data_IF_148650909651
#
_entry.id   IF_148650909651
#
_cell.length_a   1.000
_cell.length_b   1.000
_cell.length_c   1.000
_cell.angle_alpha   90.00
_cell.angle_beta   90.00
_cell.angle_gamma   90.00
#
_symmetry.space_group_name_H-M   'P 1'
#
loop_
_entity.id
_entity.type
_entity.pdbx_description
1 polymer ?
#
# COMPACT_ATOMS: atom_id res chain seq x y z
N UNK A 1 -26.89 -22.32 -0.40
CA UNK A 1 -25.79 -23.83 0.10
C UNK A 1 -24.39 -23.72 -0.84
N UNK A 2 -23.98 -24.20 -0.13
CA UNK A 2 -22.72 -24.55 -0.61
C UNK A 2 -22.39 -25.83 -1.34
N UNK A 3 -21.84 -25.32 -2.77
CA UNK A 3 -21.77 -26.59 -3.71
C UNK A 3 -20.09 -27.16 -2.87
N UNK A 4 -20.36 -28.37 -2.15
CA UNK A 4 -19.25 -29.34 -1.55
C UNK A 4 -19.52 -30.47 -2.59
N UNK A 5 -17.70 -31.09 -2.23
CA UNK A 5 -17.72 -32.23 -3.07
C UNK A 5 -16.05 -32.63 -2.68
N UNK A 6 -16.37 -33.94 -2.95
CA UNK A 6 -14.89 -34.62 -2.52
C UNK A 6 -14.67 -35.64 -3.70
N UNK A 7 -13.33 -35.46 -4.23
CA UNK A 7 -12.64 -36.89 -5.03
C UNK A 7 -12.24 -37.44 -4.82
N UNK A 8 -12.07 -38.16 -4.29
CA UNK A 8 -11.55 -39.31 -4.17
C UNK A 8 -10.93 -40.30 -5.35
N UNK A 9 -9.20 -40.38 -5.01
CA UNK A 9 -8.17 -40.98 -5.94
C UNK A 9 -7.98 -39.30 -6.69
N UNK A 10 -7.48 -38.72 -6.90
CA UNK A 10 -7.77 -37.45 -7.88
C UNK A 10 -6.99 -37.45 -8.64
N UNK A 11 -5.62 -38.60 -8.10
CA UNK A 11 -4.24 -38.93 -9.14
C UNK A 11 -5.10 -39.45 -9.98
N UNK A 12 -5.72 -40.07 -9.84
CA UNK A 12 -6.74 -41.24 -11.46
C UNK A 12 -7.01 -40.16 -12.80
N UNK A 13 -7.39 -38.78 -12.42
CA UNK A 13 -8.00 -37.90 -13.22
C UNK A 13 -6.97 -37.40 -14.44
N UNK A 14 -6.90 -37.16 -15.86
CA UNK A 14 -6.00 -36.45 -16.41
C UNK A 14 -6.38 -35.01 -16.36
N UNK A 15 -7.35 -34.80 -15.60
CA UNK A 15 -7.52 -33.34 -15.23
C UNK A 15 -8.41 -32.81 -14.40
N UNK A 16 -8.70 -31.60 -14.17
CA UNK A 16 -9.86 -30.91 -13.00
C UNK A 16 -11.52 -31.79 -13.46
N UNK A 17 -12.09 -31.76 -12.73
CA UNK A 17 -13.63 -31.95 -12.89
C UNK A 17 -14.47 -31.06 -13.65
N UNK A 18 -15.30 -31.19 -14.03
CA UNK A 18 -16.24 -29.98 -14.92
C UNK A 18 -17.19 -30.39 -14.07
N UNK A 19 -18.10 -29.20 -13.48
CA UNK A 19 -19.01 -29.39 -12.94
C UNK A 19 -20.56 -28.57 -13.47
N UNK A 20 -21.39 -28.67 -14.14
CA UNK A 20 -22.72 -27.78 -13.86
C UNK A 20 -24.10 -28.10 -13.51
N UNK A 21 -24.93 -27.59 -13.11
CA UNK A 21 -26.63 -27.35 -12.42
C UNK A 21 -27.37 -26.78 -13.88
N UNK A 22 -27.91 -28.06 -14.07
CA UNK A 22 -29.15 -27.42 -15.28
C UNK A 22 -28.17 -27.42 -16.28
N UNK A 23 -26.59 -27.46 -17.11
CA UNK A 23 -26.00 -27.54 -17.94
C UNK A 23 -25.47 -25.70 -17.93
N UNK A 24 -25.69 -25.37 -16.20
CA UNK A 24 -24.84 -24.23 -16.31
C UNK A 24 -23.45 -24.28 -15.77
N UNK A 25 -22.63 -23.96 -15.42
CA UNK A 25 -21.55 -24.18 -14.87
C UNK A 25 -21.54 -23.73 -13.69
N UNK A 26 -20.67 -24.37 -12.83
CA UNK A 26 -20.11 -24.71 -11.01
C UNK A 26 -19.34 -24.96 -10.97
N UNK A 27 -18.66 -24.12 -9.62
CA UNK A 27 -17.84 -24.69 -8.97
C UNK A 27 -17.45 -25.01 -7.55
N UNK A 28 -16.45 -26.21 -7.31
CA UNK A 28 -16.67 -26.58 -5.62
C UNK A 28 -16.71 -25.25 -4.97
N UNK A 29 -17.25 -24.88 -3.51
CA UNK A 29 -16.95 -23.87 -2.74
C UNK A 29 -17.90 -22.86 -3.27
N UNK A 30 -18.49 -22.77 -4.90
CA UNK A 30 -19.78 -21.81 -5.09
C UNK A 30 -20.92 -21.68 -4.17
N UNK A 31 -21.70 -20.97 -3.75
CA UNK A 31 -23.08 -20.76 -3.51
C UNK A 31 -24.18 -21.12 -4.43
N UNK A 32 -24.73 -21.89 -4.61
CA UNK A 32 -25.64 -22.59 -5.64
C UNK A 32 -27.29 -22.16 -4.62
N UNK A 33 -27.98 -22.88 -5.71
CA UNK A 33 -29.53 -22.58 -5.05
C UNK A 33 -30.18 -21.67 -5.61
N UNK A 34 -29.82 -20.52 -5.25
CA UNK A 34 -30.54 -18.75 -5.56
C UNK A 34 -31.41 -18.85 -7.13
N UNK A 35 -31.94 -18.55 -7.00
CA UNK A 35 -32.93 -18.43 -8.65
C UNK A 35 -33.29 -19.91 -9.04
N UNK A 36 -33.13 -20.76 -8.01
CA UNK A 36 -33.88 -21.95 -8.86
C UNK A 36 -35.35 -21.98 -8.70
N UNK A 37 -35.83 -22.76 -10.63
CA UNK A 37 -37.07 -23.28 -10.24
C UNK A 37 -37.51 -23.79 -9.37
N UNK A 38 -38.66 -24.25 -9.25
CA UNK A 38 -39.50 -25.27 -8.16
C UNK A 38 -39.09 -26.69 -9.22
N UNK A 39 -38.90 -27.74 -9.06
CA UNK A 39 -38.81 -28.81 -9.79
C UNK A 39 -37.71 -30.01 -9.39
N UNK A 40 -36.79 -30.92 -10.37
CA UNK A 40 -35.69 -31.59 -10.46
C UNK A 40 -35.00 -30.36 -10.75
N UNK A 41 -34.06 -30.60 -10.98
CA UNK A 41 -32.48 -30.28 -10.55
C UNK A 41 -31.48 -31.44 -11.05
N UNK A 42 -30.67 -30.93 -11.89
CA UNK A 42 -29.56 -32.13 -12.18
C UNK A 42 -27.87 -31.38 -12.31
N UNK A 43 -27.11 -31.89 -10.95
CA UNK A 43 -25.74 -31.36 -11.00
C UNK A 43 -24.93 -32.49 -11.72
N UNK A 44 -24.48 -32.29 -13.09
CA UNK A 44 -23.55 -33.30 -13.58
C UNK A 44 -22.10 -33.06 -14.08
N UNK A 45 -21.39 -33.69 -13.22
CA UNK A 45 -20.15 -33.11 -13.67
C UNK A 45 -19.37 -34.73 -15.10
N UNK A 46 -18.17 -33.84 -15.66
CA UNK A 46 -17.64 -34.46 -16.78
C UNK A 46 -15.52 -34.38 -16.39
N UNK A 47 -15.44 -34.95 -17.49
CA UNK A 47 -13.39 -35.02 -16.91
C UNK A 47 -12.99 -36.28 -17.85
N UNK A 48 -12.22 -36.55 -17.98
CA UNK A 48 -11.13 -37.71 -18.25
C UNK A 48 -10.28 -38.32 -16.90
N UNK A 49 -10.05 -39.63 -17.20
CA UNK A 49 -9.49 -40.31 -16.44
C UNK A 49 -7.73 -40.43 -16.93
N UNK A 50 -7.10 -40.72 -16.27
CA UNK A 50 -5.11 -40.95 -15.99
C UNK A 50 -5.44 -41.66 -17.93
N UNK A 51 -6.23 -42.52 -18.19
CA UNK A 51 -5.96 -43.19 -19.83
C UNK A 51 -6.55 -42.96 -20.71
N UNK A 52 -7.41 -41.72 -20.32
CA UNK A 52 -7.58 -41.08 -21.74
C UNK A 52 -9.49 -41.35 -22.10
N UNK A 53 -10.03 -42.36 -20.71
CA UNK A 53 -11.36 -42.46 -20.91
C UNK A 53 -12.11 -41.52 -20.30
N UNK A 54 -13.44 -41.00 -20.98
CA UNK A 54 -14.47 -39.88 -20.17
C UNK A 54 -15.02 -40.46 -19.22
N UNK A 55 -15.30 -39.74 -18.26
CA UNK A 55 -15.74 -39.54 -17.30
C UNK A 55 -16.97 -39.19 -16.90
N UNK A 56 -18.11 -38.87 -16.42
CA UNK A 56 -19.41 -38.47 -16.45
C UNK A 56 -20.07 -38.98 -15.72
N UNK A 57 -20.62 -38.59 -15.11
CA UNK A 57 -22.12 -39.03 -14.04
C UNK A 57 -23.13 -37.65 -13.92
N UNK A 58 -24.28 -37.60 -13.27
CA UNK A 58 -25.03 -37.16 -12.72
C UNK A 58 -26.30 -37.45 -11.36
N UNK A 59 -26.10 -36.38 -10.70
CA UNK A 59 -26.84 -36.26 -9.12
C UNK A 59 -27.90 -35.59 -9.23
N UNK A 60 -29.54 -35.93 -8.98
CA UNK A 60 -30.38 -35.53 -9.44
C UNK A 60 -30.92 -35.02 -7.74
N UNK A 61 -31.86 -33.94 -7.65
CA UNK A 61 -31.83 -33.46 -6.17
C UNK A 61 -33.53 -32.22 -6.64
N UNK A 62 -34.34 -32.11 -5.82
CA UNK A 62 -35.44 -31.79 -5.97
C UNK A 62 -35.40 -30.38 -4.39
N UNK A 63 -35.62 -28.69 -5.49
CA UNK A 63 -36.15 -27.75 -5.14
C UNK A 63 -37.37 -27.13 -5.09
N UNK A 64 -37.75 -26.66 -4.46
CA UNK A 64 -39.22 -25.66 -4.05
C UNK A 64 -38.08 -24.01 -4.91
N UNK A 65 -39.63 -23.36 -5.29
CA UNK A 65 -38.39 -22.41 -6.03
C UNK A 65 -37.73 -21.41 -5.07
N UNK A 66 -36.66 -20.80 -5.67
CA UNK A 66 -35.95 -20.42 -4.54
C UNK A 66 -35.69 -18.90 -4.97
N UNK A 67 -36.31 -17.91 -4.01
CA UNK A 67 -36.40 -16.66 -5.26
C UNK A 67 -34.70 -15.97 -4.73
N UNK A 68 -34.90 -14.84 -5.99
CA UNK A 68 -33.20 -14.22 -5.62
C UNK A 68 -33.10 -12.86 -4.48
N UNK A 69 -32.24 -11.93 -4.21
CA UNK A 69 -32.39 -10.50 -4.08
C UNK A 69 -32.70 -9.68 -5.10
N UNK A 70 -33.04 -8.62 -4.78
CA UNK A 70 -33.29 -7.91 -5.87
C UNK A 70 -32.87 -6.29 -5.28
N UNK A 71 -31.72 -6.35 -4.13
CA UNK A 71 -31.41 -5.26 -3.93
C UNK A 71 -32.54 -4.69 -2.62
N UNK A 72 -32.09 -4.00 -2.01
CA UNK A 72 -32.18 -3.35 -0.83
C UNK A 72 -32.20 -1.66 -0.90
N UNK A 73 -33.32 -0.32 -0.44
CA UNK A 73 -32.94 0.61 -0.48
C UNK A 73 -33.32 0.76 0.95
N UNK A 74 -32.90 1.84 1.53
CA UNK A 74 -32.78 2.72 2.53
C UNK A 74 -33.13 4.30 2.31
N UNK A 75 -34.18 4.75 2.97
CA UNK A 75 -34.11 6.35 3.25
C UNK A 75 -34.56 6.83 4.68
N UNK A 76 -33.62 7.56 5.10
CA UNK A 76 -33.68 7.59 6.40
C UNK A 76 -33.58 9.68 6.77
N UNK A 77 -34.50 9.73 7.56
CA UNK A 77 -34.42 10.96 8.39
C UNK A 77 -35.44 11.41 9.18
N UNK A 78 -34.81 12.36 10.25
CA UNK A 78 -36.46 12.56 11.23
C UNK A 78 -36.50 11.82 12.39
N UNK A 79 -35.18 10.69 12.70
CA UNK A 79 -35.10 9.57 13.66
C UNK A 79 -36.16 8.34 12.97
N UNK A 80 -36.61 8.18 11.73
CA UNK A 80 -37.26 7.33 11.25
C UNK A 80 -36.51 6.92 9.69
N UNK A 81 -36.90 5.46 9.70
CA UNK A 81 -35.93 4.89 8.37
C UNK A 81 -37.19 4.36 7.29
N UNK A 82 -37.06 4.41 6.15
CA UNK A 82 -37.99 3.49 5.45
C UNK A 82 -37.21 2.81 4.59
N UNK A 83 -37.30 1.30 4.64
CA UNK A 83 -36.16 0.21 4.13
C UNK A 83 -37.30 -0.29 2.94
N UNK A 84 -36.67 -0.83 1.98
CA UNK A 84 -37.53 -1.37 0.93
C UNK A 84 -36.68 -2.74 0.38
N UNK A 85 -37.10 -3.72 0.45
CA UNK A 85 -35.92 -4.83 -0.45
C UNK A 85 -36.92 -5.54 -1.33
N UNK A 86 -35.94 -5.99 -2.36
CA UNK A 86 -37.15 -6.38 -3.48
C UNK A 86 -36.31 -8.23 -3.69
N UNK A 87 -37.10 -8.84 -3.95
CA UNK A 87 -37.16 -9.66 -4.55
C UNK A 87 -37.72 -10.78 -5.67
N UNK A 88 -36.54 -11.75 -6.30
CA UNK A 88 -37.44 -12.30 -7.71
C UNK A 88 -37.89 -13.44 -7.54
N UNK A 89 -39.29 -14.01 -7.24
CA UNK A 89 -39.34 -15.62 -7.40
C UNK A 89 -39.32 -16.39 -8.71
N UNK A 90 -38.73 -17.34 -9.06
CA UNK A 90 -38.18 -17.87 -10.48
C UNK A 90 -40.08 -18.11 -11.14
N UNK A 91 -40.76 -18.52 -9.75
CA UNK A 91 -41.86 -19.19 -10.33
C UNK A 91 -43.10 -18.25 -10.70
N UNK A 92 -42.86 -16.73 -10.64
CA UNK A 92 -43.89 -16.05 -10.54
C UNK A 92 -44.62 -15.66 -9.42
N UNK A 93 -44.50 -16.36 -8.14
CA UNK A 93 -45.53 -16.15 -7.07
C UNK A 93 -45.12 -15.42 -6.20
N UNK A 94 -46.34 -14.74 -5.43
CA UNK A 94 -45.99 -13.60 -4.38
C UNK A 94 -45.06 -14.12 -3.30
N UNK A 95 -44.01 -13.34 -2.91
CA UNK A 95 -43.43 -13.39 -1.98
C UNK A 95 -43.29 -12.44 -0.98
N UNK A 96 -43.01 -13.40 0.65
CA UNK A 96 -43.33 -12.62 2.12
C UNK A 96 -41.87 -12.52 2.35
N UNK A 97 -41.43 -10.90 1.68
CA UNK A 97 -40.37 -10.22 2.49
C UNK A 97 -40.56 -9.99 3.90
N UNK A 98 -39.45 -10.26 4.86
CA UNK A 98 -39.52 -9.92 6.54
C UNK A 98 -38.16 -8.87 6.50
N UNK A 99 -38.27 -8.23 6.81
CA UNK A 99 -37.49 -7.32 7.82
C UNK A 99 -36.86 -8.14 9.27
N UNK A 100 -35.69 -8.51 9.61
CA UNK A 100 -35.15 -8.44 10.73
C UNK A 100 -34.62 -7.15 11.62
N UNK A 101 -35.37 -6.85 12.71
CA UNK A 101 -34.46 -5.86 13.60
C UNK A 101 -33.37 -6.60 13.88
N UNK A 102 -32.46 -5.91 13.95
CA UNK A 102 -30.67 -6.03 14.56
C UNK A 102 -30.88 -5.41 15.82
N UNK A 103 -30.15 -5.56 16.27
CA UNK A 103 -29.85 -4.95 17.84
C UNK A 103 -28.41 -4.41 17.44
N UNK A 104 -28.10 -3.24 18.06
CA UNK A 104 -26.80 -2.48 17.74
C UNK A 104 -25.94 -3.18 19.17
N UNK A 105 -25.19 -3.72 19.63
CA UNK A 105 -24.45 -3.69 20.58
C UNK A 105 -22.72 -2.93 20.42
N UNK A 106 -22.87 -1.73 21.91
CA UNK A 106 -21.54 -1.11 21.81
C UNK A 106 -20.65 -1.47 22.69
N UNK A 107 -19.57 -1.57 22.39
CA UNK A 107 -18.23 -1.85 23.41
C UNK A 107 -18.66 -1.53 24.89
N UNK A 108 -18.92 -1.90 26.02
CA UNK A 108 -19.39 -1.47 27.35
C UNK A 108 -18.09 -0.56 28.10
N UNK A 109 -16.50 -1.38 28.09
CA UNK A 109 -15.55 -0.69 27.93
C UNK A 109 -14.46 -0.61 26.77
N UNK A 110 -14.21 1.12 26.51
CA UNK A 110 -13.15 1.55 25.46
C UNK A 110 -11.73 1.56 26.20
N UNK A 111 -10.91 0.89 25.86
CA UNK A 111 -8.90 1.57 26.17
C UNK A 111 -8.65 1.45 24.87
N UNK A 112 -7.78 2.69 25.35
CA UNK A 112 -7.04 3.01 23.88
C UNK A 112 -5.79 2.95 24.42
N UNK A 113 -4.51 2.51 24.06
CA UNK A 113 -3.36 2.48 24.19
C UNK A 113 -2.76 2.15 23.01
N UNK A 114 -1.44 1.52 22.69
CA UNK A 114 -0.52 0.77 21.80
C UNK A 114 0.27 -0.58 22.23
N UNK A 115 0.52 -1.21 20.96
CA UNK A 115 1.25 -2.28 20.97
C UNK A 115 2.63 -2.18 20.20
N UNK A 116 3.52 -3.13 20.16
CA UNK A 116 4.80 -3.37 19.26
C UNK A 116 4.61 -3.54 18.39
N UNK A 117 5.26 -3.07 17.27
CA UNK A 117 5.01 -3.26 15.70
C UNK A 117 5.10 -4.90 15.62
N UNK A 118 6.49 -5.56 16.32
CA UNK A 118 6.62 -6.94 16.37
C UNK A 118 5.55 -7.97 17.16
N UNK A 119 4.82 -7.15 17.48
CA UNK A 119 3.90 -8.70 17.84
C UNK A 119 2.60 -8.58 16.94
N UNK A 120 2.78 -7.66 16.15
CA UNK A 120 1.99 -8.22 14.41
C UNK A 120 2.42 -9.18 13.68
N UNK A 121 1.81 -10.40 13.14
CA UNK A 121 2.63 -11.36 12.19
C UNK A 121 2.14 -10.92 10.86
N UNK A 122 1.97 -9.92 10.67
CA UNK A 122 1.47 -9.66 9.38
C UNK A 122 0.11 -9.51 8.80
N UNK A 123 -0.73 -10.64 9.76
CA UNK A 123 -2.50 -11.00 9.27
C UNK A 123 -2.85 -10.86 10.79
N UNK A 124 -2.26 -11.15 11.99
CA UNK A 124 -2.75 -10.64 13.04
C UNK A 124 -2.43 -10.45 14.36
N UNK A 125 -3.27 -10.18 15.47
CA UNK A 125 -2.00 -9.78 17.49
C UNK A 125 -2.81 -11.33 17.91
N UNK A 126 -1.91 -11.85 18.88
CA UNK A 126 -2.18 -12.32 19.54
C UNK A 126 -3.65 -11.87 20.36
N UNK A 127 -4.33 -12.75 21.31
CA UNK A 127 -5.63 -12.32 21.41
C UNK A 127 -5.25 -11.91 23.02
N UNK A 128 -4.33 -11.70 23.36
CA UNK A 128 -3.86 -11.98 24.78
C UNK A 128 -2.49 -10.72 25.19
N UNK A 129 -2.49 -10.07 23.68
CA UNK A 129 -1.34 -9.49 23.90
C UNK A 129 -1.60 -8.34 24.99
N UNK A 130 -0.41 -7.87 25.72
CA UNK A 130 -0.11 -6.69 26.86
C UNK A 130 -0.36 -5.11 26.30
N UNK A 131 -1.76 -4.22 25.92
CA UNK A 131 -1.96 -3.02 25.90
C UNK A 131 -0.47 -2.36 26.43
N UNK A 132 0.00 -1.75 26.34
CA UNK A 132 0.83 -0.42 26.40
C UNK A 132 0.41 0.71 26.65
N UNK A 133 0.58 1.82 27.55
CA UNK A 133 -0.35 2.65 28.42
C UNK A 133 -1.51 2.84 27.68
N UNK A 134 -2.64 1.72 28.29
CA UNK A 134 -3.95 1.21 28.51
C UNK A 134 -4.57 2.62 29.27
N UNK A 135 -5.09 3.41 28.47
CA UNK A 135 -6.63 4.20 29.62
C UNK A 135 -7.90 4.28 28.37
N UNK A 136 -8.65 4.34 29.40
CA UNK A 136 -9.82 4.38 29.15
C UNK A 136 -10.50 5.69 28.53
N UNK A 137 -11.70 5.36 27.23
CA UNK A 137 -12.08 6.12 26.89
C UNK A 137 -13.13 6.88 27.80
N UNK A 138 -13.41 8.31 28.38
CA UNK A 138 -14.16 8.70 29.22
C UNK A 138 -15.30 9.21 28.40
N UNK A 139 -15.87 8.73 27.53
CA UNK A 139 -16.86 9.23 26.46
C UNK A 139 -16.71 8.17 25.51
N UNK A 140 -17.18 6.88 25.70
CA UNK A 140 -17.32 6.05 24.73
C UNK A 140 -17.70 6.33 23.21
N UNK A 141 -17.01 5.79 22.16
CA UNK A 141 -18.26 6.70 20.99
C UNK A 141 -19.53 5.55 20.65
N UNK A 142 -20.42 6.46 20.28
CA UNK A 142 -22.03 5.32 19.86
C UNK A 142 -21.36 5.22 18.66
N UNK A 143 -22.24 3.95 18.02
CA UNK A 143 -22.38 4.14 16.79
C UNK A 143 -23.52 4.80 16.17
N UNK A 144 -22.91 5.47 14.73
CA UNK A 144 -23.36 6.73 13.93
C UNK A 144 -24.09 8.04 15.05
N UNK A 145 -23.27 8.24 16.02
CA UNK A 145 -22.84 9.24 16.88
C UNK A 145 -22.29 10.56 15.71
N UNK A 146 -21.59 10.08 14.64
CA UNK A 146 -20.12 10.51 13.93
C UNK A 146 -19.41 11.21 14.53
N UNK A 147 -18.97 11.28 16.25
CA UNK A 147 -17.88 11.25 16.70
C UNK A 147 -16.78 10.78 16.72
N UNK A 148 -15.19 11.11 16.68
CA UNK A 148 -14.32 10.44 17.00
C UNK A 148 -13.56 10.97 18.21
N UNK A 149 -12.81 9.74 17.92
CA UNK A 149 -11.61 9.83 19.51
C UNK A 149 -10.15 9.52 19.10
N UNK A 150 -9.24 10.73 19.27
CA UNK A 150 -7.49 11.03 19.13
C UNK A 150 -7.12 9.62 19.57
N UNK A 151 -6.16 9.34 18.24
CA UNK A 151 -5.62 8.14 18.77
C UNK A 151 -4.32 8.19 20.00
N UNK A 152 -3.79 7.35 20.88
CA UNK A 152 -2.56 7.99 21.11
C UNK A 152 -1.22 8.19 20.31
N UNK A 153 -0.42 9.23 20.46
CA UNK A 153 0.54 9.63 19.67
C UNK A 153 1.66 8.86 20.20
N UNK A 154 2.44 7.73 19.30
CA UNK A 154 3.09 6.55 19.41
C UNK A 154 4.04 6.54 18.15
N UNK A 155 5.31 5.78 18.25
CA UNK A 155 6.32 5.18 17.57
C UNK A 155 5.85 3.48 16.72
N UNK A 156 5.24 3.61 17.50
CA UNK A 156 4.41 2.24 17.72
C UNK A 156 3.23 2.24 17.13
N UNK A 157 2.42 0.54 17.39
CA UNK A 157 1.16 0.60 16.59
C UNK A 157 -0.04 1.20 17.71
N UNK A 158 -1.01 1.95 17.42
CA UNK A 158 -1.89 2.75 18.85
C UNK A 158 -3.59 1.45 18.13
N UNK A 159 -3.59 0.97 19.15
CA UNK A 159 -5.05 0.18 19.16
C UNK A 159 -6.19 0.88 20.12
N UNK A 160 -7.02 0.51 19.65
CA UNK A 160 -8.81 0.56 20.57
C UNK A 160 -8.82 -0.97 20.89
N UNK A 161 -9.02 -1.05 22.00
CA UNK A 161 -9.35 -2.21 22.67
C UNK A 161 -10.68 -2.06 23.73
N UNK A 162 -11.82 -3.36 23.06
CA UNK A 162 -13.06 -2.88 23.37
C UNK A 162 -13.43 -4.56 23.45
N UNK A 163 -14.42 -4.82 24.92
CA UNK A 163 -15.13 -5.72 24.52
C UNK A 163 -16.37 -6.09 24.41
N UNK A 164 -17.31 -6.86 23.67
CA UNK A 164 -18.06 -6.65 22.62
C UNK A 164 -18.60 -8.25 23.06
N UNK A 165 -19.96 -7.89 24.21
CA UNK A 165 -21.26 -9.25 23.62
C UNK A 165 -20.91 -10.08 23.23
N UNK A 166 -20.61 -10.82 22.49
CA UNK A 166 -20.49 -11.87 21.54
C UNK A 166 -21.54 -13.02 21.42
N UNK A 167 -23.08 -12.82 21.37
CA UNK A 167 -24.05 -13.79 21.38
C UNK A 167 -24.51 -14.42 20.82
N UNK A 168 -24.47 -14.62 19.44
CA UNK A 168 -24.89 -15.16 18.64
C UNK A 168 -24.72 -15.67 17.15
N UNK A 169 -24.17 -16.34 16.58
CA UNK A 169 -24.07 -16.82 15.09
C UNK A 169 -24.97 -15.59 14.23
N UNK A 170 -24.05 -14.61 13.17
CA UNK A 170 -24.83 -14.09 12.07
C UNK A 170 -24.96 -12.27 12.49
N UNK A 171 -23.77 -12.22 14.06
CA UNK A 171 -23.43 -10.98 14.43
C UNK A 171 -22.03 -10.63 13.71
N UNK A 172 -22.21 -9.00 13.44
CA UNK A 172 -21.26 -8.57 12.40
C UNK A 172 -20.79 -7.09 12.85
N UNK A 173 -19.14 -7.32 13.12
CA UNK A 173 -18.68 -6.30 14.39
C UNK A 173 -18.18 -5.51 12.74
N UNK A 174 -19.08 -3.83 13.33
CA UNK A 174 -18.34 -3.19 12.47
C UNK A 174 -17.14 -1.83 13.04
N UNK A 175 -16.27 -1.71 12.27
CA UNK A 175 -15.08 -0.38 12.81
C UNK A 175 -15.54 0.89 11.48
N UNK A 176 -15.38 2.16 12.40
CA UNK A 176 -15.41 3.07 11.33
C UNK A 176 -14.12 4.40 12.28
N UNK A 177 -13.65 4.26 11.15
CA UNK A 177 -12.91 5.55 11.66
C UNK A 177 -12.41 6.51 10.68
N UNK A 178 -12.17 7.57 10.78
CA UNK A 178 -11.57 8.77 10.09
C UNK A 178 -10.03 8.65 10.08
N UNK A 179 -9.33 7.76 9.51
CA UNK A 179 -7.98 7.64 9.18
C UNK A 179 -7.22 8.58 8.31
N UNK A 180 -6.71 9.48 9.23
CA UNK A 180 -5.08 10.55 8.22
C UNK A 180 -5.37 11.61 7.57
N UNK A 181 -6.25 11.27 6.50
CA UNK A 181 -6.12 12.13 5.53
C UNK A 181 -6.37 13.58 5.84
N UNK A 182 -6.99 14.11 6.63
CA UNK A 182 -6.59 15.54 6.94
C UNK A 182 -5.37 15.68 7.88
N UNK A 183 -5.00 15.11 8.65
CA UNK A 183 -3.59 14.83 9.10
C UNK A 183 -2.68 14.60 8.12
N UNK A 184 -2.58 13.84 7.23
CA UNK A 184 -1.63 14.22 6.11
C UNK A 184 -1.05 15.18 5.37
N UNK A 185 -2.89 15.71 5.02
CA UNK A 185 -2.86 17.02 4.38
C UNK A 185 -2.15 18.08 5.52
N UNK A 186 -2.25 18.49 6.77
CA UNK A 186 -1.63 19.03 7.63
C UNK A 186 0.02 18.79 7.20
N UNK A 187 0.28 17.72 7.44
CA UNK A 187 1.77 17.38 7.41
C UNK A 187 2.50 17.68 6.06
N UNK A 188 2.01 17.71 4.79
CA UNK A 188 2.10 18.22 3.68
C UNK A 188 2.69 19.44 3.66
N UNK A 189 1.38 19.89 3.83
CA UNK A 189 1.23 21.99 4.15
C UNK A 189 2.57 22.21 5.60
N UNK A 190 2.44 21.28 6.46
CA UNK A 190 3.57 22.05 7.37
C UNK A 190 4.98 21.59 7.12
N UNK A 191 5.61 20.61 5.70
CA UNK A 191 6.63 20.60 5.37
C UNK A 191 7.07 21.32 4.56
N UNK A 192 6.23 21.90 3.72
CA UNK A 192 6.35 23.39 2.66
C UNK A 192 6.08 24.29 3.24
N UNK A 193 5.70 24.55 4.41
CA UNK A 193 5.80 25.80 5.75
C UNK A 193 7.20 25.71 6.40
N UNK A 194 7.26 24.64 6.58
CA UNK A 194 8.95 24.67 7.39
C UNK A 194 9.78 25.33 6.31
N UNK A 195 10.09 24.57 5.12
CA UNK A 195 10.75 24.96 4.47
C UNK A 195 10.89 26.44 4.04
N UNK A 196 9.42 27.27 3.47
CA UNK A 196 9.36 28.62 3.16
C UNK A 196 9.96 29.45 4.51
N UNK A 197 9.49 28.67 5.95
CA UNK A 197 9.65 29.87 7.09
C UNK A 197 11.47 29.93 7.45
N UNK A 198 12.16 28.33 6.74
CA UNK A 198 13.47 28.23 7.05
C UNK A 198 14.04 28.63 5.75
N UNK A 199 13.78 29.20 4.95
CA UNK A 199 14.34 29.11 3.62
C UNK A 199 15.80 30.25 3.49
N UNK A 200 15.49 31.33 4.19
CA UNK A 200 16.56 32.12 4.55
C UNK A 200 17.61 31.95 5.42
N UNK A 201 16.95 31.06 6.26
CA UNK A 201 17.82 31.48 7.82
C UNK A 201 18.97 30.37 7.80
N UNK A 202 18.11 29.25 7.04
CA UNK A 202 19.02 28.13 6.62
C UNK A 202 19.76 28.25 5.37
N UNK A 203 19.97 29.01 4.68
CA UNK A 203 20.34 29.31 3.26
C UNK A 203 20.05 28.29 2.41
N UNK A 204 18.98 27.66 2.00
CA UNK A 204 18.43 26.63 1.48
C UNK A 204 18.57 27.21 -0.29
N UNK A 205 19.64 26.72 -0.59
CA UNK A 205 19.61 26.94 -1.89
C UNK A 205 18.90 26.26 -3.64
N UNK A 206 18.15 25.57 -2.84
CA UNK A 206 17.93 24.54 -3.91
C UNK A 206 17.15 23.48 -2.93
N UNK A 207 15.61 23.31 -3.61
CA UNK A 207 14.84 22.11 -2.98
C UNK A 207 14.81 21.07 -3.59
N UNK A 208 14.95 19.66 -4.06
CA UNK A 208 14.96 18.35 -4.74
C UNK A 208 13.75 17.70 -3.81
N UNK A 209 12.48 17.48 -4.83
CA UNK A 209 11.47 16.56 -4.53
C UNK A 209 11.47 15.53 -5.41
N UNK A 210 11.64 14.43 -5.07
CA UNK A 210 11.96 13.00 -5.43
C UNK A 210 10.97 12.23 -5.99
N UNK A 211 9.51 12.85 -6.19
CA UNK A 211 8.16 12.33 -6.44
C UNK A 211 8.01 11.73 -5.69
N UNK A 212 6.61 10.53 -5.61
CA UNK A 212 5.49 10.47 -5.13
C UNK A 212 4.35 11.25 -4.12
N UNK A 213 4.23 12.04 -5.07
CA UNK A 213 3.48 13.49 -4.71
C UNK A 213 1.93 13.23 -3.80
N UNK A 214 1.26 12.33 -4.77
CA UNK A 214 0.29 11.94 -4.22
C UNK A 214 -0.19 10.08 -4.53
N UNK A 215 -0.79 9.63 -3.85
CA UNK A 215 -1.41 8.03 -3.54
C UNK A 215 -2.05 7.79 -4.61
N UNK A 216 -2.77 8.23 -5.12
CA UNK A 216 -4.18 7.54 -5.85
C UNK A 216 -3.67 7.70 -7.73
N UNK A 217 -2.70 7.57 -8.13
CA UNK A 217 -2.18 7.63 -9.66
C UNK A 217 -1.22 6.53 -10.09
N UNK A 218 -1.16 5.37 -9.57
CA UNK A 218 -0.19 4.20 -9.54
C UNK A 218 -1.05 2.95 -10.68
N UNK A 219 -0.30 1.74 -10.73
CA UNK A 219 -0.96 0.39 -11.01
C UNK A 219 -1.75 -0.15 -10.44
N UNK A 220 -2.26 0.21 -9.02
CA UNK A 220 -3.58 -0.01 -7.97
C UNK A 220 -4.45 0.62 -7.83
N UNK A 221 -3.90 1.92 -8.08
CA UNK A 221 -5.22 2.99 -7.95
C UNK A 221 -4.93 4.09 -8.78
N UNK A 222 -6.22 4.00 -9.95
CA UNK A 222 -6.22 4.58 -11.37
C UNK A 222 -7.40 5.41 -11.29
N UNK A 223 -7.89 6.28 -10.09
CA UNK A 223 -8.56 6.67 -10.33
C UNK A 223 -8.18 8.32 -10.49
N UNK A 224 -8.37 9.01 -11.96
CA UNK A 224 -8.18 10.08 -12.43
C UNK A 224 -8.63 11.13 -11.72
N UNK A 225 -9.92 11.50 -11.62
CA UNK A 225 -10.61 12.05 -10.82
C UNK A 225 -10.28 12.74 -9.19
N UNK A 226 -9.95 11.30 -8.45
CA UNK A 226 -9.08 11.27 -7.65
C UNK A 226 -7.56 11.85 -7.10
N UNK A 227 -6.58 11.25 -8.77
CA UNK A 227 -5.30 11.64 -8.45
C UNK A 227 -5.11 13.42 -8.83
N UNK A 228 -6.04 14.03 -9.93
CA UNK A 228 -6.15 15.62 -9.87
C UNK A 228 -6.79 16.35 -8.68
N UNK A 229 -7.77 15.76 -7.90
CA UNK A 229 -7.45 16.44 -6.56
C UNK A 229 -6.48 16.52 -5.62
N UNK A 230 -5.78 15.42 -5.63
CA UNK A 230 -4.74 15.32 -5.00
C UNK A 230 -3.56 16.31 -5.35
N UNK A 231 -3.08 15.71 -6.63
CA UNK A 231 -2.94 16.70 -7.50
C UNK A 231 -2.18 18.60 -7.39
N UNK A 232 -3.76 18.70 -7.34
CA UNK A 232 -4.38 20.00 -7.20
C UNK A 232 -3.71 20.97 -5.77
N UNK A 233 -4.41 19.93 -5.00
CA UNK A 233 -4.06 20.26 -3.84
C UNK A 233 -2.78 20.40 -3.30
N UNK A 234 -1.51 19.47 -3.55
CA UNK A 234 -0.20 19.60 -3.96
C UNK A 234 0.56 20.53 -4.24
N UNK A 235 -0.06 21.02 -5.85
CA UNK A 235 0.31 22.01 -6.55
C UNK A 235 0.09 23.70 -5.91
N UNK A 236 -1.00 23.67 -5.23
CA UNK A 236 -1.65 24.74 -4.60
C UNK A 236 -0.44 25.03 -3.36
N UNK A 237 -0.01 23.77 -2.67
CA UNK A 237 0.66 23.65 -1.03
C UNK A 237 1.81 24.28 -1.70
N UNK A 238 2.91 23.49 -2.63
CA UNK A 238 4.22 23.80 -3.18
C UNK A 238 3.88 25.65 -3.40
N UNK A 239 3.33 26.14 -3.70
CA UNK A 239 3.35 27.35 -4.14
C UNK A 239 4.01 28.33 -2.87
N UNK A 240 3.70 27.79 -1.35
CA UNK A 240 4.20 28.19 -0.14
C UNK A 240 6.01 28.71 -0.42
N UNK A 241 6.78 27.43 -1.02
CA UNK A 241 7.98 27.27 -1.27
C UNK A 241 8.18 28.67 -2.41
N UNK A 242 7.25 28.34 -3.55
CA UNK A 242 7.76 28.84 -4.80
C UNK A 242 7.75 30.66 -4.23
N UNK A 243 6.95 31.04 -3.72
CA UNK A 243 6.72 32.31 -2.54
C UNK A 243 7.90 33.01 -2.26
N UNK A 244 8.76 31.89 -1.77
CA UNK A 244 10.12 32.52 -1.15
C UNK A 244 11.54 33.08 -2.50
N UNK A 245 11.07 32.27 -3.69
CA UNK A 245 11.88 32.30 -4.72
C UNK A 245 13.11 31.47 -4.72
N UNK A 246 13.19 30.51 -3.90
CA UNK A 246 14.10 29.01 -3.75
C UNK A 246 13.92 28.51 -5.20
N UNK A 247 15.00 28.65 -6.01
CA UNK A 247 15.11 27.14 -7.13
C UNK A 247 15.03 25.83 -6.73
N UNK A 248 14.25 24.97 -6.89
CA UNK A 248 13.49 23.93 -6.90
C UNK A 248 12.88 23.04 -7.85
N UNK A 249 13.26 21.66 -7.95
CA UNK A 249 12.43 20.79 -8.94
C UNK A 249 11.85 19.17 -8.42
N UNK A 250 10.69 18.87 -8.90
CA UNK A 250 10.38 18.12 -8.42
C UNK A 250 9.98 16.99 -9.78
N UNK A 251 10.23 16.06 -9.75
CA UNK A 251 9.91 14.78 -10.50
C UNK A 251 8.97 13.94 -9.90
N UNK A 252 7.99 13.27 -11.19
CA UNK A 252 7.18 11.96 -10.86
C UNK A 252 7.73 11.00 -10.09
N UNK A 253 6.74 10.55 -9.58
CA UNK A 253 7.16 8.96 -9.10
C UNK A 253 6.13 8.04 -9.24
N UNK A 254 6.04 6.57 -8.89
CA UNK A 254 5.10 5.53 -9.35
C UNK A 254 3.35 5.58 -9.08
N UNK A 255 3.66 6.71 -8.44
CA UNK A 255 2.14 7.45 -8.15
C UNK A 255 1.28 8.33 -8.46
N UNK A 256 2.57 8.78 -9.45
CA UNK A 256 2.24 10.44 -9.70
C UNK A 256 2.21 10.20 -11.66
N UNK A 257 2.32 9.17 -11.87
CA UNK A 257 2.23 8.89 -13.41
C UNK A 257 1.85 7.06 -13.64
N UNK A 258 1.11 6.55 -12.96
CA UNK A 258 0.42 5.61 -13.76
C UNK A 258 1.26 4.32 -13.45
N UNK A 259 2.38 4.26 -12.44
CA UNK A 259 3.61 3.76 -12.67
C UNK A 259 4.39 3.22 -13.74
N UNK A 260 4.82 4.44 -14.50
CA UNK A 260 5.15 4.36 -15.96
C UNK A 260 3.77 4.51 -17.18
N UNK A 261 2.87 4.62 -16.57
CA UNK A 261 1.84 4.01 -18.07
C UNK A 261 1.33 5.51 -18.22
N UNK A 262 1.62 6.64 -17.56
CA UNK A 262 1.19 7.79 -17.41
C UNK A 262 2.33 9.02 -17.92
N UNK A 263 2.64 8.89 -19.35
CA UNK A 263 3.91 9.66 -19.81
C UNK A 263 3.66 10.56 -20.76
N UNK A 264 4.47 11.99 -20.84
CA UNK A 264 4.86 12.71 -22.15
C UNK A 264 4.07 13.60 -21.09
N UNK A 265 3.86 14.92 -22.60
CA UNK A 265 3.40 15.97 -22.38
C UNK A 265 1.91 16.52 -22.20
N UNK A 266 0.83 15.33 -22.18
CA UNK A 266 -0.60 14.85 -22.07
C UNK A 266 -0.61 14.60 -20.56
N UNK A 267 0.47 14.09 -20.17
CA UNK A 267 0.33 13.17 -18.34
C UNK A 267 -0.57 14.04 -17.72
N UNK A 268 -1.07 13.41 -16.43
CA UNK A 268 -1.68 14.02 -15.57
C UNK A 268 -1.06 15.21 -14.78
N UNK A 269 0.39 14.39 -14.38
CA UNK A 269 1.44 15.28 -13.80
C UNK A 269 1.66 16.62 -14.83
N UNK A 270 1.69 16.50 -16.12
CA UNK A 270 1.94 17.63 -16.70
C UNK A 270 1.01 18.63 -16.56
N UNK A 271 -0.23 18.49 -16.09
CA UNK A 271 -0.78 19.19 -16.11
C UNK A 271 -1.04 20.43 -15.10
N UNK A 272 -0.27 19.70 -13.77
CA UNK A 272 0.31 20.47 -12.34
C UNK A 272 1.61 21.04 -12.38
N UNK A 273 2.26 19.96 -12.87
CA UNK A 273 3.68 20.10 -12.68
C UNK A 273 4.59 20.37 -13.92
N UNK A 274 3.71 20.94 -15.44
CA UNK A 274 4.51 21.02 -16.34
C UNK A 274 5.53 22.09 -16.34
N UNK A 275 6.05 21.82 -17.37
CA UNK A 275 7.14 23.21 -17.59
C UNK A 275 6.73 24.47 -17.84
N UNK A 276 5.79 24.69 -18.25
CA UNK A 276 4.84 26.21 -17.77
C UNK A 276 5.47 26.57 -16.57
N UNK A 277 4.93 25.93 -15.95
CA UNK A 277 5.38 26.45 -14.42
C UNK A 277 6.42 26.55 -14.12
N UNK A 278 7.74 25.73 -14.65
CA UNK A 278 8.96 26.01 -14.08
C UNK A 278 9.64 26.94 -14.93
N UNK A 279 9.54 27.31 -16.26
CA UNK A 279 10.16 28.63 -17.15
C UNK A 279 9.31 29.60 -16.40
N UNK A 280 7.92 29.98 -15.89
CA UNK A 280 7.27 31.08 -15.13
C UNK A 280 8.27 31.50 -14.09
N UNK A 281 8.98 30.10 -13.36
CA UNK A 281 9.57 30.49 -11.97
C UNK A 281 10.65 30.88 -12.49
N UNK A 282 11.73 30.21 -13.46
CA UNK A 282 12.93 30.47 -14.40
C UNK A 282 13.20 31.96 -14.59
N UNK A 283 11.62 32.66 -14.96
CA UNK A 283 12.26 33.94 -15.54
C UNK A 283 11.70 34.69 -14.67
N UNK A 284 11.31 34.30 -13.05
CA UNK A 284 11.28 35.05 -12.22
C UNK A 284 13.21 36.02 -11.57
N UNK A 285 12.70 37.10 -11.08
CA UNK A 285 13.95 37.86 -10.83
C UNK A 285 14.80 37.23 -9.48
N UNK A 286 13.72 36.49 -8.51
CA UNK A 286 15.06 35.49 -7.43
C UNK A 286 15.46 34.33 -8.06
N UNK A 287 14.97 33.70 -9.10
CA UNK A 287 15.45 32.46 -9.87
C UNK A 287 16.78 32.80 -10.53
N UNK A 288 16.75 34.42 -11.56
CA UNK A 288 17.65 34.98 -11.86
C UNK A 288 18.87 34.98 -10.98
N UNK A 289 18.48 35.50 -9.68
CA UNK A 289 19.56 36.48 -8.94
C UNK A 289 20.31 34.97 -8.42
N UNK A 290 19.89 33.79 -8.31
CA UNK A 290 20.32 32.68 -7.91
C UNK A 290 21.24 32.19 -9.23
N UNK A 291 21.14 32.38 -10.24
CA UNK A 291 21.33 31.72 -11.64
C UNK A 291 21.08 30.42 -11.83
N UNK A 292 19.84 30.56 -11.35
CA UNK A 292 18.83 29.43 -11.80
C UNK A 292 18.45 29.20 -13.40
N UNK A 293 18.14 28.25 -13.80
CA UNK A 293 17.64 27.68 -14.89
C UNK A 293 17.03 26.39 -15.07
N UNK A 294 15.76 26.66 -15.67
CA UNK A 294 15.11 25.25 -15.90
C UNK A 294 14.90 24.92 -17.11
N UNK A 295 15.08 23.64 -17.61
CA UNK A 295 15.10 22.68 -19.01
C UNK A 295 14.37 21.74 -18.75
N UNK A 296 13.14 21.26 -19.77
CA UNK A 296 12.62 20.15 -19.71
C UNK A 296 13.68 18.94 -20.35
N UNK A 297 13.78 18.15 -20.49
CA UNK A 297 14.09 16.98 -21.62
C UNK A 297 13.18 17.08 -22.67
N UNK A 298 11.91 17.16 -22.98
CA UNK A 298 11.21 17.53 -24.43
C UNK A 298 10.46 18.59 -24.12
N UNK A 299 9.72 19.36 -25.20
CA UNK A 299 9.22 20.40 -24.94
C UNK A 299 8.11 20.09 -24.41
N UNK A 300 6.79 20.40 -23.84
CA UNK A 300 5.88 19.92 -23.11
C UNK A 300 5.53 18.83 -22.18
N UNK A 301 6.76 18.11 -21.69
CA UNK A 301 7.32 17.16 -21.11
C UNK A 301 8.44 17.99 -19.75
N UNK A 302 7.72 17.65 -18.16
CA UNK A 302 9.01 17.78 -17.42
C UNK A 302 9.14 16.51 -16.84
N UNK A 303 8.29 15.83 -16.90
CA UNK A 303 9.24 14.09 -15.90
C UNK A 303 10.20 13.83 -15.68
N UNK A 304 11.10 14.56 -16.55
CA UNK A 304 12.51 14.48 -16.61
C UNK A 304 12.66 16.14 -16.81
N UNK A 305 13.77 16.70 -16.38
CA UNK A 305 14.45 17.94 -16.30
C UNK A 305 15.52 17.62 -16.12
N UNK A 306 16.66 18.85 -15.95
CA UNK A 306 17.49 19.49 -15.60
C UNK A 306 17.74 21.14 -15.15
N UNK A 307 18.15 21.45 -13.97
CA UNK A 307 18.17 22.77 -13.32
C UNK A 307 19.78 23.05 -13.48
N UNK A 308 19.86 24.28 -13.97
CA UNK A 308 21.36 25.05 -13.23
C UNK A 308 21.34 25.97 -11.97
N UNK A 309 21.87 25.71 -11.13
CA UNK A 309 21.66 26.75 -10.29
C UNK A 309 23.28 27.56 -9.52
N UNK A 310 23.94 28.30 -9.20
CA UNK A 310 24.67 28.79 -8.24
C UNK A 310 24.60 29.19 -6.80
N UNK A 311 25.48 28.10 -5.68
CA UNK A 311 25.43 28.64 -4.80
C UNK A 311 26.58 28.63 -3.77
N UNK A 312 27.00 28.92 -2.52
CA UNK A 312 28.31 29.07 -1.93
C UNK A 312 30.00 28.95 -2.68
N UNK A 313 29.44 29.90 -3.90
CA UNK A 313 30.44 30.48 -5.24
C UNK A 313 30.63 28.67 -5.91
N UNK A 314 29.55 28.33 -5.56
CA UNK A 314 29.84 27.35 -6.70
C UNK A 314 28.77 26.45 -7.57
N UNK A 315 28.90 26.21 -8.79
CA UNK A 315 27.98 26.02 -10.05
C UNK A 315 27.44 24.14 -10.16
N UNK A 316 26.30 24.34 -10.00
CA UNK A 316 25.34 22.98 -10.01
C UNK A 316 24.67 22.83 -11.09
N UNK A 317 24.59 21.45 -11.41
CA UNK A 317 23.88 20.94 -12.57
C UNK A 317 22.82 20.20 -11.61
N UNK A 318 21.37 19.73 -11.24
CA UNK A 318 20.46 18.85 -11.27
C UNK A 318 19.95 18.10 -12.20
N UNK A 319 20.12 16.66 -12.27
CA UNK A 319 19.30 16.03 -13.34
C UNK A 319 18.45 15.40 -12.32
N UNK A 320 16.86 15.58 -13.00
CA UNK A 320 15.74 15.05 -12.38
C UNK A 320 15.20 14.09 -12.87
N UNK A 321 14.95 12.88 -12.75
CA UNK A 321 14.87 11.60 -13.31
C UNK A 321 13.06 10.96 -13.03
N UNK A 322 12.56 10.77 -13.04
CA UNK A 322 10.84 10.66 -13.09
C UNK A 322 11.10 9.06 -13.48
N UNK A 323 9.76 8.31 -12.19
CA UNK A 323 9.50 6.82 -12.80
C UNK A 323 9.05 6.03 -13.81
N UNK A 324 10.63 5.27 -13.73
CA UNK A 324 10.83 4.60 -14.94
C UNK A 324 11.28 5.58 -16.24
N UNK A 325 12.63 5.16 -15.96
CA UNK A 325 14.11 5.86 -16.94
C UNK A 325 14.14 5.20 -17.61
N UNK A 326 13.42 5.13 -18.79
CA UNK A 326 13.72 4.75 -20.34
C UNK A 326 15.58 4.96 -20.60
N UNK A 327 15.78 3.87 -21.50
CA UNK A 327 17.64 4.54 -22.11
C UNK A 327 17.27 5.45 -22.77
N UNK A 328 16.56 5.78 -23.56
CA UNK A 328 16.43 7.66 -23.87
C UNK A 328 17.03 8.03 -23.49
N UNK A 329 15.79 8.55 -22.04
CA UNK A 329 15.99 9.38 -21.53
C UNK A 329 17.85 9.59 -20.49
N UNK A 330 17.84 8.21 -20.14
CA UNK A 330 19.19 7.96 -20.11
C UNK A 330 20.57 8.70 -20.13
N UNK A 331 20.40 8.27 -21.70
CA UNK A 331 21.46 8.80 -22.57
C UNK A 331 21.11 10.76 -22.71
N UNK A 332 20.11 10.99 -22.45
CA UNK A 332 19.92 12.00 -22.80
C UNK A 332 20.51 12.97 -21.65
N UNK A 333 20.40 12.44 -20.02
CA UNK A 333 20.81 12.57 -19.09
C UNK A 333 22.67 12.69 -18.96
N UNK A 334 22.78 11.47 -19.72
CA UNK A 334 24.13 11.92 -19.83
C UNK A 334 24.99 12.71 -20.75
N UNK A 335 23.91 13.29 -21.84
CA UNK A 335 24.67 14.04 -23.07
C UNK A 335 24.49 15.77 -21.87
N UNK A 336 23.60 15.96 -20.99
CA UNK A 336 23.58 17.11 -20.31
C UNK A 336 24.82 17.01 -19.09
N UNK A 337 25.35 15.94 -18.41
CA UNK A 337 26.04 15.84 -18.29
C UNK A 337 27.48 15.75 -18.33
N UNK A 338 27.16 15.48 -19.66
CA UNK A 338 29.15 15.74 -20.28
C UNK A 338 28.80 17.32 -20.85
N UNK A 339 27.54 17.96 -20.98
CA UNK A 339 27.51 19.50 -21.91
C UNK A 339 27.85 20.12 -19.84
N UNK A 340 27.30 20.08 -18.77
CA UNK A 340 27.56 20.70 -17.72
C UNK A 340 29.10 20.03 -17.25
N UNK A 341 29.73 19.34 -17.38
CA UNK A 341 30.78 18.82 -17.21
C UNK A 341 31.79 19.65 -15.95
N UNK A 342 31.62 20.68 -16.00
CA UNK A 342 32.45 21.42 -15.38
C UNK A 342 31.89 22.14 -13.90
N UNK A 343 30.48 21.47 -13.78
CA UNK A 343 29.76 22.31 -12.50
C UNK A 343 29.41 20.74 -12.39
N UNK A 344 29.36 21.05 -10.54
CA UNK A 344 28.82 19.85 -9.73
C UNK A 344 27.98 19.44 -10.12
N UNK A 345 27.69 18.10 -10.72
CA UNK A 345 26.17 17.09 -10.74
C UNK A 345 25.64 16.91 -9.34
N UNK A 346 24.42 16.43 -8.98
CA UNK A 346 23.43 16.27 -8.60
C UNK A 346 22.33 15.20 -9.50
N UNK A 347 22.05 14.27 -9.06
CA UNK A 347 21.20 13.47 -9.83
C UNK A 347 20.35 12.73 -8.71
N UNK A 348 18.78 13.14 -9.31
CA UNK A 348 17.72 12.63 -8.33
C UNK A 348 16.93 11.67 -9.66
N UNK A 349 17.30 10.16 -8.76
CA UNK A 349 16.56 9.23 -10.04
C UNK A 349 15.56 9.05 -9.27
N UNK A 350 14.08 8.25 -10.12
CA UNK A 350 12.62 7.71 -8.92
C UNK A 350 13.11 6.38 -9.80
N UNK A 351 13.65 4.90 -9.02
CA UNK A 351 13.62 3.68 -10.08
C UNK A 351 12.55 3.20 -9.61
N UNK A 352 12.11 2.31 -10.80
CA UNK A 352 12.00 0.81 -11.26
C UNK A 352 12.70 0.11 -11.88
N UNK A 353 12.53 -0.80 -11.81
CA UNK A 353 13.25 -1.88 -12.95
C UNK A 353 15.13 -1.85 -12.92
N UNK A 354 15.28 -1.77 -12.28
CA UNK A 354 17.06 -2.66 -12.61
C UNK A 354 17.83 -2.11 -13.71
N UNK A 355 18.82 -0.59 -13.14
CA UNK A 355 19.37 -0.16 -13.53
C UNK A 355 21.04 0.05 -12.92
N UNK A 356 20.73 -1.57 -12.10
CA UNK A 356 22.10 -1.84 -11.39
C UNK A 356 22.15 -3.15 -12.05
N UNK A 357 23.07 -2.74 -13.69
CA UNK A 357 23.81 -3.63 -13.74
C UNK A 357 25.00 -3.80 -13.11
N UNK A 358 25.45 -5.36 -12.40
CA UNK A 358 26.70 -5.11 -11.42
C UNK A 358 28.08 -4.79 -12.01
N UNK A 359 28.08 -3.52 -12.32
CA UNK A 359 29.64 -3.61 -13.11
C UNK A 359 30.36 -2.31 -13.00
N UNK A 360 29.27 -1.22 -12.76
CA UNK A 360 29.61 0.41 -13.22
C UNK A 360 29.22 1.32 -12.15
N UNK A 361 28.84 0.90 -10.48
CA UNK A 361 28.20 2.07 -9.44
C UNK A 361 29.27 1.90 -8.35
N UNK A 362 30.72 2.68 -8.56
CA UNK A 362 31.23 2.94 -7.24
C UNK A 362 30.85 4.26 -6.82
N UNK A 363 29.82 4.30 -5.86
CA UNK A 363 29.68 5.39 -5.04
C UNK A 363 30.75 5.62 -4.16
N UNK A 364 31.66 6.68 -4.57
CA UNK A 364 32.60 7.28 -3.38
C UNK A 364 32.20 8.62 -3.25
N UNK A 365 31.49 8.16 -1.99
CA UNK A 365 31.26 9.53 -1.18
C UNK A 365 32.18 10.25 -0.55
N UNK A 366 32.61 11.05 -1.95
CA UNK A 366 33.64 11.65 -1.49
C UNK A 366 33.52 13.12 -0.39
N UNK A 367 33.64 12.45 0.72
CA UNK A 367 33.69 13.26 2.01
C UNK A 367 35.04 14.49 1.99
N UNK A 368 35.08 15.41 1.23
CA UNK A 368 36.45 16.32 1.64
C UNK A 368 36.15 16.46 3.17
N UNK A 369 36.78 15.59 3.69
CA UNK A 369 37.74 16.14 5.40
C UNK A 369 38.79 17.10 5.00
N UNK A 370 38.37 18.58 5.34
CA UNK A 370 39.47 18.97 5.64
C UNK A 370 40.36 19.29 6.66
N UNK A 371 41.03 17.51 6.52
CA UNK A 371 42.40 17.41 7.90
C UNK A 371 43.24 17.95 7.34
N UNK A 372 43.67 19.05 7.78
CA UNK A 372 44.96 19.71 7.92
C UNK A 372 46.13 18.70 8.19
N UNK A 373 46.70 17.98 7.43
CA UNK A 373 47.66 17.14 7.40
C UNK A 373 49.21 17.63 8.02
N UNK A 374 49.58 17.21 9.20
CA UNK A 374 50.97 17.19 9.33
C UNK A 374 51.86 15.60 8.88
N UNK A 375 52.57 16.23 8.35
CA UNK A 375 52.80 14.69 7.48
C UNK A 375 54.08 13.80 8.14
N UNK A 376 53.64 12.15 7.65
CA UNK A 376 54.76 11.69 8.14
C UNK A 376 53.42 10.21 8.63
N UNK A 377 53.20 9.30 7.78
CA UNK A 377 54.04 7.98 7.83
C UNK A 377 53.88 7.04 6.76
N UNK A 378 54.38 6.49 5.75
CA UNK A 378 54.27 5.55 4.72
C UNK A 378 53.66 3.70 4.80
N UNK A 379 52.11 3.64 4.99
CA UNK A 379 52.24 1.91 4.72
C UNK A 379 51.16 1.52 3.68
N UNK A 380 51.48 0.79 3.35
CA UNK A 380 50.87 0.17 1.90
C UNK A 380 49.94 -0.61 1.68
N UNK A 381 48.47 -1.10 1.35
CA UNK A 381 47.71 -1.99 1.89
C UNK A 381 48.01 -3.67 0.46
N UNK A 382 48.08 -4.35 1.42
CA UNK A 382 47.38 -5.91 0.45
C UNK A 382 46.33 -6.40 0.76
N UNK A 383 46.23 -6.22 -0.30
CA UNK A 383 44.72 -7.67 -0.65
C UNK A 383 44.94 -9.05 -0.40
N UNK A 384 44.13 -9.82 0.25
CA UNK A 384 44.28 -11.18 0.36
C UNK A 384 43.00 -11.80 0.10
N UNK A 385 42.43 -12.51 -1.04
CA UNK A 385 41.15 -13.35 -1.25
C UNK A 385 42.20 -14.85 -0.53
N UNK A 386 40.88 -15.89 0.47
CA UNK A 386 41.18 -16.90 -0.05
C UNK A 386 40.64 -17.79 1.35
N UNK A 387 40.38 -19.40 1.42
CA UNK A 387 39.13 -19.57 0.78
C UNK A 387 38.12 -20.32 1.84
N UNK A 388 36.96 -20.44 1.75
CA UNK A 388 35.86 -21.46 2.55
C UNK A 388 36.59 -23.10 2.21
N UNK A 389 36.32 -23.33 3.58
CA UNK A 389 36.19 -25.00 3.35
C UNK A 389 34.94 -25.07 4.91
N UNK A 390 33.74 -26.40 4.61
CA UNK A 390 33.47 -26.89 5.44
C UNK A 390 33.71 -28.24 5.77
N UNK A 391 33.52 -28.48 7.15
CA UNK A 391 33.71 -29.97 7.16
C UNK A 391 32.29 -29.95 8.28
N UNK A 392 31.63 -31.40 7.84
CA UNK A 392 30.80 -32.16 8.70
C UNK A 392 31.58 -33.50 9.36
N UNK A 393 30.96 -33.68 10.44
CA UNK A 393 30.89 -35.24 11.30
C UNK A 393 30.54 -34.81 12.33
N UNK A 394 29.91 -35.80 12.98
CA UNK A 394 29.85 -37.52 12.86
C UNK A 394 29.40 -37.62 14.27
N UNK A 395 28.14 -38.89 14.35
CA UNK A 395 27.77 -38.94 15.67
C UNK A 395 28.52 -40.21 16.52
N UNK A 396 28.38 -40.30 17.77
CA UNK A 396 28.66 -41.74 18.34
C UNK A 396 28.20 -41.69 19.71
N UNK A 397 27.43 -42.15 20.17
CA UNK A 397 26.71 -42.73 21.16
C UNK A 397 27.67 -43.13 22.46
N UNK A 398 26.75 -43.31 23.99
CA UNK A 398 26.66 -44.07 25.06
C UNK A 398 25.93 -43.10 26.14
N UNK A 399 25.06 -43.62 26.48
CA UNK A 399 24.23 -44.35 27.10
C UNK A 399 24.27 -45.08 28.77
N UNK A 400 23.44 -44.85 29.48
CA UNK A 400 23.25 -45.50 30.89
C UNK A 400 23.67 -44.56 32.08
N UNK A 401 22.95 -44.57 33.24
CA UNK A 401 21.59 -44.81 33.52
C UNK A 401 21.70 -45.11 34.89
N UNK A 402 19.78 -44.99 35.20
CA UNK A 402 19.16 -45.71 36.57
C UNK A 402 19.15 -45.00 37.61
N UNK A 403 18.05 -44.88 38.62
CA UNK A 403 17.68 -44.76 39.38
C UNK A 403 16.77 -44.12 40.21
N UNK A 404 15.51 -43.78 39.98
CA UNK A 404 14.31 -44.52 40.53
C UNK A 404 13.72 -44.03 41.96
N UNK A 405 12.47 -43.83 41.87
CA UNK A 405 11.50 -43.73 43.05
C UNK A 405 11.46 -42.30 44.15
N UNK A 406 10.43 -41.69 44.12
CA UNK A 406 9.34 -41.97 44.04
C UNK A 406 8.60 -41.86 45.43
N UNK A 407 6.87 -41.32 45.50
CA UNK A 407 6.27 -40.73 46.47
C UNK A 407 4.91 -40.25 46.51
N UNK A 408 3.61 -41.04 45.98
CA UNK A 408 2.65 -40.31 46.20
C UNK A 408 2.56 -39.76 47.75
N UNK A 409 2.00 -38.39 47.48
CA UNK A 409 0.50 -38.65 48.94
C UNK A 409 -0.71 -37.34 48.74
N UNK A 410 -1.73 -37.91 48.75
CA UNK A 410 -3.20 -36.66 48.26
C UNK A 410 -3.19 -36.05 49.26
N UNK A 411 -4.31 -35.10 49.02
CA UNK A 411 -5.14 -34.43 49.68
C UNK A 411 -5.17 -32.72 50.43
N UNK A 412 -5.74 -31.96 49.96
CA UNK A 412 -7.22 -31.33 50.48
C UNK A 412 -7.18 -30.48 52.31
N UNK A 413 -8.36 -29.51 51.68
CA UNK A 413 -8.40 -28.75 52.54
C UNK A 413 -8.17 -27.01 52.57
N UNK A 414 -8.69 -25.89 52.63
CA UNK A 414 -10.51 -25.77 52.90
C UNK A 414 -10.88 -24.84 51.60
#
# INVERSE_FOLDING_TARGET
MTFEGTVDHPQLLAGELNYALDGSPIQLGQTIGQGLAGGEHTITYTGTDALGEAIEGAVTFASSSIPTADGVTQQSGQGTALLTARATNPSGAGLQTTFIAGDVATAGSLRQGWIHVADFDGQSVAADIQVQDAAALEDPLSPDDERTAQAPATSELPVLVGEIDYARPGQRVVWRGQAERSQWDEAYRDSYQWLADNAATRKIAFVAHTGDIIENWNGGASDEARARKQLEFASQTQKLLEDTGVPHAILPGNDDNLAGGDVGETSVYNDYFGPERYHALAASESWKAAGAQYHPWKEGDNQNSYNLFSAGGQDFVTVNLGYDVTPEEAQWASSVLKQYSTRNAIIHPRLPRVLLQPGWARYQAVSRRRDHQRPGDRRQPQCGLGPVRSRARGEHHGAQGRGQRGAQRRRAAR
#
